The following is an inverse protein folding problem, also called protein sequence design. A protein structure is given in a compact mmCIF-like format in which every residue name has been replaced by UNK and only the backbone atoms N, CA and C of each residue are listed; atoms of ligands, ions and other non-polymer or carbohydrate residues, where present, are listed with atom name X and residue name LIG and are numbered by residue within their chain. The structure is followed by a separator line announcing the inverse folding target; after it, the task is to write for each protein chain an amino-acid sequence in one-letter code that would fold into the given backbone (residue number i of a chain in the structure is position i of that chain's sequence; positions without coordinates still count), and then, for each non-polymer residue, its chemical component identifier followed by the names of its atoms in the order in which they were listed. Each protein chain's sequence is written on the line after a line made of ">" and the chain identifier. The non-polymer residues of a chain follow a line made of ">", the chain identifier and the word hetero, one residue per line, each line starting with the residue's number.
data_IF_998288895411
#
_entry.id   IF_998288895411
#
_cell.length_a   1.000
_cell.length_b   1.000
_cell.length_c   1.000
_cell.angle_alpha   90.00
_cell.angle_beta   90.00
_cell.angle_gamma   90.00
#
_symmetry.space_group_name_H-M   'P 1'
#
loop_
_entity.id
_entity.type
_entity.pdbx_description
1 polymer ?
#
# COMPACT_ATOMS: atom_id res chain seq x y z
N UNK A 1 -7.56 13.42 15.55
CA UNK A 1 -7.12 15.03 14.72
C UNK A 1 -5.97 14.56 13.68
N UNK A 2 -5.47 13.60 13.73
CA UNK A 2 -4.35 13.25 12.34
C UNK A 2 -5.20 12.68 11.72
N UNK A 3 -6.08 12.04 11.56
CA UNK A 3 -6.70 11.28 10.39
C UNK A 3 -7.65 12.60 9.51
N UNK A 4 -8.24 13.48 10.16
CA UNK A 4 -9.00 14.93 9.69
C UNK A 4 -7.67 15.45 8.76
N UNK A 5 -6.58 15.49 8.79
CA UNK A 5 -5.60 15.82 8.19
C UNK A 5 -5.14 14.83 6.72
N UNK A 6 -5.63 13.58 7.05
CA UNK A 6 -5.50 12.81 6.00
C UNK A 6 -6.71 12.73 4.88
N UNK A 7 -7.70 12.66 5.97
CA UNK A 7 -8.87 12.75 4.75
C UNK A 7 -9.20 14.12 4.31
N UNK A 8 -8.39 14.84 4.31
CA UNK A 8 -8.14 16.52 3.66
C UNK A 8 -7.27 16.43 2.79
N UNK A 9 -6.40 15.93 3.07
CA UNK A 9 -5.15 15.93 2.00
C UNK A 9 -5.67 14.53 0.70
N UNK A 10 -6.37 13.41 1.25
CA UNK A 10 -6.58 12.54 -0.12
C UNK A 10 -8.16 13.36 -0.21
N UNK A 11 -8.48 14.13 -0.29
CA UNK A 11 -9.47 14.60 -0.63
C UNK A 11 -8.89 15.77 -1.50
N UNK A 12 -8.04 16.87 -1.08
CA UNK A 12 -7.30 17.51 -2.25
C UNK A 12 -6.63 16.82 -3.58
N UNK A 13 -6.07 15.61 -2.81
CA UNK A 13 -5.39 15.18 -4.34
C UNK A 13 -7.08 14.44 -5.39
N UNK A 14 -7.79 14.08 -4.68
CA UNK A 14 -9.05 13.12 -6.25
C UNK A 14 -9.44 14.78 -6.46
N UNK A 15 -9.37 16.01 -5.92
CA UNK A 15 -9.84 17.32 -6.51
C UNK A 15 -8.92 17.78 -7.52
N UNK A 16 -7.77 17.16 -7.60
CA UNK A 16 -6.60 18.17 -8.65
C UNK A 16 -5.47 19.40 -7.61
N UNK A 17 -5.74 19.40 -6.32
CA UNK A 17 -5.27 20.03 -5.62
C UNK A 17 -3.95 19.62 -5.24
N UNK A 18 -2.97 19.14 -5.58
CA UNK A 18 -2.07 18.24 -4.99
C UNK A 18 -0.83 19.20 -4.11
N UNK A 19 -1.00 19.96 -4.89
CA UNK A 19 0.11 21.25 -3.79
C UNK A 19 -1.05 21.91 -3.04
N UNK A 20 -1.51 21.97 -2.45
CA UNK A 20 -2.47 21.80 -0.95
C UNK A 20 -2.37 20.68 -0.24
N UNK A 21 -2.37 19.78 -0.91
CA UNK A 21 -2.55 17.93 -0.09
C UNK A 21 -0.73 18.23 0.65
N UNK A 22 0.26 18.60 -0.17
CA UNK A 22 1.60 18.38 0.31
C UNK A 22 1.52 19.56 1.89
N UNK A 23 0.63 20.70 1.46
CA UNK A 23 1.00 21.39 2.43
C UNK A 23 -0.06 21.18 3.85
N UNK A 24 -1.18 20.53 3.64
CA UNK A 24 -1.68 19.79 4.51
C UNK A 24 -0.85 18.56 5.37
N UNK A 25 -0.36 17.80 4.38
CA UNK A 25 0.74 16.84 4.84
C UNK A 25 2.19 17.03 5.33
N UNK A 26 2.23 18.25 5.12
CA UNK A 26 3.77 19.62 6.02
C UNK A 26 3.05 19.78 7.03
N UNK A 27 1.83 20.29 7.27
CA UNK A 27 1.76 20.86 8.57
C UNK A 27 1.45 19.62 9.61
N UNK A 28 1.01 18.22 8.94
CA UNK A 28 0.41 17.10 10.02
C UNK A 28 1.79 17.07 10.27
N UNK A 29 2.88 16.87 9.46
CA UNK A 29 4.40 16.28 9.89
C UNK A 29 5.19 16.90 11.04
N UNK A 30 4.88 18.18 10.67
CA UNK A 30 5.26 19.69 11.55
C UNK A 30 4.48 19.59 13.17
N UNK A 31 3.47 19.01 13.42
CA UNK A 31 2.15 18.96 14.11
C UNK A 31 2.58 17.79 15.25
N UNK A 32 2.54 16.52 14.17
CA UNK A 32 2.93 15.18 14.89
C UNK A 32 4.98 14.97 15.49
N UNK A 33 5.81 15.68 14.52
CA UNK A 33 7.36 15.84 15.30
C UNK A 33 6.97 17.11 16.54
N UNK A 34 6.00 18.17 16.44
CA UNK A 34 6.27 19.01 17.65
C UNK A 34 5.77 18.28 19.08
N UNK A 35 5.14 17.31 18.54
CA UNK A 35 4.50 16.26 19.77
C UNK A 35 5.64 15.44 20.21
N UNK A 36 6.79 14.88 19.14
CA UNK A 36 7.98 14.47 19.67
C UNK A 36 8.76 15.11 20.94
N UNK A 37 9.11 13.98 21.44
CA UNK A 37 10.73 14.77 22.27
C UNK A 37 11.56 14.76 21.48
N UNK A 38 12.09 16.05 21.87
CA UNK A 38 13.13 15.96 20.93
C UNK A 38 14.14 15.31 21.04
N UNK A 39 14.17 14.43 19.60
CA UNK A 39 15.12 13.05 20.05
C UNK A 39 15.88 12.90 18.88
N UNK A 40 16.98 13.01 18.47
CA UNK A 40 17.89 12.51 17.26
C UNK A 40 17.63 11.30 17.05
N UNK A 41 17.15 10.96 15.17
CA UNK A 41 16.90 9.52 15.10
C UNK A 41 18.50 8.93 15.33
N UNK A 42 18.33 8.01 16.18
CA UNK A 42 18.30 6.73 15.72
C UNK A 42 17.25 5.99 16.55
N UNK A 43 16.24 5.36 16.23
CA UNK A 43 15.24 4.31 16.98
C UNK A 43 15.93 3.14 17.06
N UNK A 44 16.95 3.34 18.24
CA UNK A 44 17.83 1.83 18.61
C UNK A 44 17.24 1.72 20.16
N UNK A 45 16.47 0.80 20.47
CA UNK A 45 16.12 0.48 21.65
C UNK A 45 15.58 1.55 22.61
N UNK A 46 13.95 1.50 22.12
CA UNK A 46 12.93 1.35 22.92
C UNK A 46 12.62 0.24 23.62
N UNK A 47 13.39 -0.83 23.65
CA UNK A 47 13.13 -2.21 24.83
C UNK A 47 13.07 -1.06 26.19
N UNK A 48 11.89 -0.42 26.54
CA UNK A 48 11.23 0.19 27.96
C UNK A 48 10.81 1.35 28.25
N UNK A 49 9.64 1.36 28.25
CA UNK A 49 9.00 2.85 29.44
C UNK A 49 8.24 3.83 29.00
N UNK A 50 8.37 4.04 27.40
CA UNK A 50 7.30 4.82 27.52
C UNK A 50 5.80 4.42 26.55
N UNK A 51 4.85 4.33 26.80
CA UNK A 51 3.14 3.98 26.07
C UNK A 51 3.03 5.14 24.67
N UNK A 52 4.25 4.81 24.14
CA UNK A 52 3.80 5.81 22.84
C UNK A 52 2.24 5.00 22.33
N UNK A 53 1.90 6.38 21.87
CA UNK A 53 0.38 6.01 20.54
C UNK A 53 0.61 4.97 20.03
N UNK A 54 -0.03 3.99 20.44
CA UNK A 54 0.29 2.79 18.81
C UNK A 54 -0.31 3.28 17.60
N UNK A 55 -0.88 4.20 17.43
CA UNK A 55 -1.08 4.80 15.70
C UNK A 55 -0.64 6.17 15.29
N UNK A 56 0.76 6.54 16.24
CA UNK A 56 1.71 7.69 15.84
C UNK A 56 2.62 6.96 14.22
N UNK A 57 3.17 5.72 14.34
CA UNK A 57 3.72 5.46 13.19
C UNK A 57 3.28 5.11 11.76
N UNK A 58 1.49 4.84 12.05
CA UNK A 58 0.73 4.48 10.93
C UNK A 58 0.42 6.11 10.74
N UNK A 59 -0.06 7.00 10.93
CA UNK A 59 -0.43 8.55 10.39
C UNK A 59 0.78 8.98 9.89
N UNK A 60 2.30 9.02 10.51
CA UNK A 60 3.13 9.76 9.45
C UNK A 60 3.29 8.76 8.55
N UNK A 61 3.46 7.39 8.98
CA UNK A 61 3.50 6.45 7.15
C UNK A 61 2.35 6.62 6.30
N UNK A 62 1.27 7.04 6.57
CA UNK A 62 0.15 7.22 5.57
C UNK A 62 0.20 9.14 5.10
N UNK A 63 0.76 9.88 6.16
CA UNK A 63 0.99 10.73 5.50
C UNK A 63 2.14 11.26 4.29
N UNK A 64 3.28 10.20 4.52
CA UNK A 64 3.74 9.90 3.21
C UNK A 64 3.73 9.14 2.13
N UNK A 65 2.49 8.49 1.88
CA UNK A 65 1.93 7.63 0.97
C UNK A 65 1.22 8.76 0.60
N UNK A 66 0.48 9.54 0.99
CA UNK A 66 -0.70 10.62 -0.03
C UNK A 66 0.68 11.82 -0.26
N UNK A 67 1.78 12.45 0.45
CA UNK A 67 2.44 13.07 -0.04
C UNK A 67 2.94 12.32 -1.76
N UNK A 68 3.37 10.76 -1.82
CA UNK A 68 4.17 10.18 -2.60
C UNK A 68 2.49 10.35 -3.63
N UNK A 69 1.19 10.43 -3.82
CA UNK A 69 0.41 10.20 -4.62
C UNK A 69 -0.19 11.78 -4.74
N UNK A 70 0.53 12.66 -4.20
CA UNK A 70 0.48 14.11 -4.69
C UNK A 70 1.35 14.24 -5.76
N UNK A 71 2.82 14.00 -5.42
CA UNK A 71 4.11 14.20 -6.30
C UNK A 71 3.98 13.18 -7.81
N UNK A 72 3.21 12.26 -7.71
CA UNK A 72 2.06 11.20 -9.06
C UNK A 72 2.06 12.16 -9.23
N UNK A 73 0.43 12.73 -9.06
CA UNK A 73 -0.61 13.99 -10.12
C UNK A 73 0.50 15.30 -10.02
N UNK A 74 1.49 15.58 -9.69
CA UNK A 74 2.72 16.68 -10.11
C UNK A 74 2.98 16.76 -11.07
N UNK A 75 3.14 15.03 -10.99
CA UNK A 75 4.45 14.52 -12.43
C UNK A 75 5.83 14.34 -12.19
N UNK A 76 6.08 14.00 -10.92
CA UNK A 76 7.32 14.07 -9.84
C UNK A 76 8.04 13.02 -9.69
N UNK A 77 8.05 12.17 -10.46
CA UNK A 77 8.19 10.18 -10.10
C UNK A 77 9.90 10.37 -8.55
N UNK A 78 10.03 11.01 -9.10
CA UNK A 78 11.29 11.06 -8.34
C UNK A 78 11.44 11.23 -6.76
N UNK A 79 9.92 12.03 -6.69
CA UNK A 79 9.85 12.37 -5.28
C UNK A 79 9.03 11.89 -4.53
N UNK A 80 7.88 11.27 -5.70
CA UNK A 80 6.93 10.26 -5.46
C UNK A 80 7.61 9.03 -4.61
N UNK A 81 8.64 8.45 -5.48
CA UNK A 81 8.94 7.47 -5.21
C UNK A 81 9.52 7.06 -3.97
N UNK A 82 10.30 8.71 -3.58
CA UNK A 82 10.94 9.10 -2.20
C UNK A 82 10.02 8.97 -1.33
N UNK A 83 9.17 9.90 -1.41
CA UNK A 83 7.77 9.61 -0.13
C UNK A 83 7.46 7.81 0.38
N UNK A 84 7.29 7.31 -0.95
CA UNK A 84 6.92 5.68 -0.78
C UNK A 84 7.60 5.23 -0.33
N UNK A 85 9.26 5.24 -0.30
CA UNK A 85 10.13 4.30 0.23
C UNK A 85 10.16 5.03 1.55
N UNK A 86 9.96 5.82 2.32
CA UNK A 86 9.92 6.79 3.33
C UNK A 86 8.68 6.16 4.19
N UNK A 87 7.34 5.72 3.68
CA UNK A 87 6.12 5.27 4.18
C UNK A 87 6.85 3.95 4.55
N UNK A 88 7.29 3.20 3.54
CA UNK A 88 7.87 1.71 3.74
C UNK A 88 8.86 1.43 4.98
N UNK A 89 9.94 2.31 4.77
CA UNK A 89 10.30 2.11 6.00
C UNK A 89 10.17 2.16 7.48
N UNK A 90 8.87 3.09 7.55
CA UNK A 90 8.48 3.56 8.92
C UNK A 90 7.69 1.98 8.73
N UNK A 91 6.87 1.86 8.34
CA UNK A 91 5.69 0.45 8.06
C UNK A 91 6.25 -0.65 8.68
N UNK A 92 8.08 -1.02 7.75
CA UNK A 92 8.90 -2.24 8.27
C UNK A 92 9.11 -2.77 9.52
N UNK A 93 9.14 -1.24 10.07
CA UNK A 93 9.79 -0.90 11.76
C UNK A 93 8.91 -1.18 12.43
N UNK A 94 7.82 -0.85 12.31
CA UNK A 94 6.52 -1.26 13.12
C UNK A 94 6.27 -3.11 12.97
N UNK A 95 6.91 -3.84 14.17
CA UNK A 95 6.83 -4.90 14.36
C UNK A 95 5.19 -5.17 14.73
N UNK A 96 4.36 -5.90 14.44
CA UNK A 96 3.16 -6.11 14.89
C UNK A 96 3.28 -6.79 15.94
N UNK A 97 2.46 -6.07 17.19
CA UNK A 97 2.51 -6.92 18.50
C UNK A 97 2.54 -8.26 18.54
N UNK A 98 3.92 -8.83 19.08
CA UNK A 98 3.92 -10.13 19.37
C UNK A 98 2.69 -10.71 20.31
N UNK A 99 1.19 -11.41 19.58
CA UNK A 99 0.56 -12.41 20.02
C UNK A 99 1.05 -13.28 21.38
N UNK A 100 1.46 -12.78 22.20
CA UNK A 100 2.27 -13.49 23.49
C UNK A 100 0.72 -14.09 23.62
N UNK A 101 0.41 -15.65 24.11
CA UNK A 101 -1.04 -16.23 24.34
C UNK A 101 -1.05 -16.12 25.65
N UNK A 102 -1.91 -15.07 25.89
CA UNK A 102 -2.82 -15.16 27.36
C UNK A 102 -4.16 -15.34 27.27
N UNK A 103 -5.20 -16.02 28.38
CA UNK A 103 -6.27 -15.98 28.03
C UNK A 103 -7.07 -15.18 28.18
N UNK A 104 -7.86 -15.32 26.90
CA UNK A 104 -9.22 -14.22 26.32
C UNK A 104 -9.56 -13.17 27.49
N UNK A 105 -9.18 -12.02 26.30
CA UNK A 105 -9.61 -10.63 27.04
C UNK A 105 -9.86 -10.42 25.18
N UNK A 106 -11.75 -10.28 25.19
CA UNK A 106 -12.26 -9.17 23.95
C UNK A 106 -11.54 -8.14 23.59
N UNK A 107 -10.35 -8.27 22.53
CA UNK A 107 -10.17 -6.89 21.97
C UNK A 107 -10.50 -6.58 20.22
N UNK A 108 -11.75 -6.42 20.03
CA UNK A 108 -11.49 -5.95 18.73
C UNK A 108 -10.94 -5.03 17.99
N UNK A 109 -10.35 -4.17 19.27
CA UNK A 109 -9.35 -3.13 18.59
C UNK A 109 -8.10 -3.24 18.26
N UNK A 110 -7.96 -4.47 18.37
CA UNK A 110 -6.36 -5.04 17.84
C UNK A 110 -5.93 -5.56 16.29
N UNK A 111 -7.09 -5.90 16.46
CA UNK A 111 -7.02 -7.03 14.94
C UNK A 111 -7.10 -5.54 13.57
N UNK A 112 -8.09 -4.57 13.92
CA UNK A 112 -8.68 -3.43 12.95
C UNK A 112 -6.74 -2.78 12.43
N UNK A 113 -6.10 -2.68 13.24
CA UNK A 113 -4.65 -1.97 13.28
C UNK A 113 -3.64 -2.54 12.54
N UNK A 114 -3.23 -3.58 12.61
CA UNK A 114 -3.25 -4.80 12.18
C UNK A 114 -3.50 -5.00 10.61
N UNK A 115 -4.76 -5.09 10.35
CA UNK A 115 -5.02 -5.20 8.74
C UNK A 115 -4.73 -3.55 8.33
N UNK A 116 -5.20 -2.37 9.26
CA UNK A 116 -4.82 -1.17 8.54
C UNK A 116 -3.40 -1.44 8.26
N UNK A 117 -2.62 -1.75 8.64
CA UNK A 117 -1.17 -1.69 8.65
C UNK A 117 -0.92 -2.38 7.39
N UNK A 118 -1.39 -3.59 7.68
CA UNK A 118 -1.46 -4.55 6.19
C UNK A 118 -1.57 -4.04 4.87
N UNK A 119 -2.63 -3.41 4.93
CA UNK A 119 -3.15 -2.43 3.81
C UNK A 119 -2.53 -1.76 3.72
N UNK A 120 -2.43 -0.04 4.39
CA UNK A 120 -0.83 0.85 4.47
C UNK A 120 -0.13 0.59 3.73
N UNK A 121 1.19 -0.75 4.06
CA UNK A 121 1.77 -1.46 3.63
C UNK A 121 1.63 -1.58 1.66
N UNK A 122 0.80 -2.47 2.11
CA UNK A 122 -0.17 -2.87 0.37
C UNK A 122 -0.18 -1.62 -0.59
N UNK A 123 -0.60 -0.78 -0.57
CA UNK A 123 -0.87 0.14 -0.81
C UNK A 123 0.42 1.35 -1.35
N UNK A 124 1.47 1.62 -0.07
CA UNK A 124 2.61 2.07 -0.20
C UNK A 124 4.08 1.26 -1.75
N UNK A 125 3.36 -0.29 -1.39
CA UNK A 125 3.99 -1.03 -2.73
C UNK A 125 3.54 -0.99 -3.72
N UNK A 126 2.30 -1.18 -3.93
CA UNK A 126 1.46 -0.67 -5.19
C UNK A 126 2.10 0.32 -6.36
N UNK A 127 1.74 1.36 -4.74
CA UNK A 127 1.79 2.84 -5.58
C UNK A 127 3.55 2.52 -6.39
N UNK A 128 4.49 2.59 -5.40
CA UNK A 128 6.01 2.70 -6.11
C UNK A 128 5.88 1.73 -6.90
N UNK A 129 5.60 0.58 -6.85
CA UNK A 129 5.15 -0.03 -8.03
C UNK A 129 5.06 0.46 -9.18
N UNK A 130 3.74 0.76 -9.31
CA UNK A 130 3.66 1.77 -10.35
C UNK A 130 4.12 2.48 -10.90
N UNK A 131 4.85 3.81 -9.96
CA UNK A 131 5.94 4.23 -10.51
C UNK A 131 7.24 3.94 -11.32
N UNK A 132 7.77 2.98 -10.89
CA UNK A 132 8.38 1.65 -11.37
C UNK A 132 7.87 1.55 -12.93
N UNK A 133 6.87 1.06 -12.46
CA UNK A 133 6.52 0.61 -14.14
C UNK A 133 6.38 1.72 -15.38
N UNK A 134 5.81 2.95 -14.69
CA UNK A 134 5.61 4.28 -15.14
C UNK A 134 7.31 4.64 -16.33
N UNK A 135 8.50 4.25 -15.14
CA UNK A 135 9.47 4.57 -15.46
C UNK A 135 10.65 3.80 -15.80
N UNK A 136 10.09 2.36 -16.38
CA UNK A 136 10.53 1.76 -17.38
C UNK A 136 10.99 0.51 -16.39
N UNK A 137 11.21 0.45 -15.13
CA UNK A 137 11.72 -0.16 -14.36
C UNK A 137 11.23 -1.68 -13.68
N UNK A 138 10.66 -2.08 -14.72
CA UNK A 138 9.51 -3.29 -14.24
C UNK A 138 10.18 -4.58 -13.35
N UNK A 139 11.50 -4.55 -13.38
CA UNK A 139 12.26 -5.42 -12.30
C UNK A 139 12.08 -5.29 -10.68
N UNK A 140 12.08 -3.83 -10.50
CA UNK A 140 11.92 -3.48 -9.31
C UNK A 140 10.13 -3.40 -8.78
N UNK A 141 9.67 -2.76 -9.90
CA UNK A 141 7.90 -3.04 -9.58
C UNK A 141 7.73 -3.93 -9.26
N UNK A 142 8.22 -5.45 -9.98
CA UNK A 142 8.06 -6.68 -9.59
C UNK A 142 8.23 -7.19 -8.47
N UNK A 143 9.32 -6.55 -8.15
CA UNK A 143 9.52 -7.02 -6.24
C UNK A 143 8.64 -6.18 -5.59
N UNK A 144 8.42 -5.23 -5.89
CA UNK A 144 7.22 -4.29 -4.94
C UNK A 144 5.74 -5.32 -4.57
N UNK A 145 5.34 -5.54 -5.92
CA UNK A 145 3.85 -6.42 -6.34
C UNK A 145 4.47 -7.93 -5.89
N UNK A 146 5.53 -8.73 -5.74
CA UNK A 146 5.32 -9.80 -5.33
C UNK A 146 5.26 -9.70 -3.36
N UNK A 147 5.73 -8.95 -3.13
CA UNK A 147 6.20 -8.38 -1.46
C UNK A 147 4.51 -7.42 -1.30
N UNK A 148 3.81 -6.90 -1.98
CA UNK A 148 2.47 -6.88 -1.59
C UNK A 148 1.82 -7.56 -1.60
N UNK A 149 1.75 -8.78 -2.52
CA UNK A 149 0.84 -10.07 -2.58
C UNK A 149 0.99 -10.72 -1.23
N UNK A 150 2.67 -10.73 -0.51
CA UNK A 150 3.03 -11.77 0.65
C UNK A 150 2.08 -10.85 1.85
N UNK A 151 2.48 -9.78 1.92
CA UNK A 151 2.22 -8.88 3.00
C UNK A 151 0.34 -9.03 3.33
N UNK A 152 -0.10 -8.72 2.25
CA UNK A 152 -1.82 -8.36 1.89
C UNK A 152 -2.41 -9.47 1.15
N UNK A 153 -2.79 -10.80 1.45
CA UNK A 153 -3.24 -11.73 0.85
C UNK A 153 -4.45 -11.53 0.57
N UNK A 154 -5.20 -10.09 0.91
CA UNK A 154 -6.87 -9.67 1.17
C UNK A 154 -6.58 -8.90 -0.10
N UNK A 155 -5.99 -8.57 -1.26
CA UNK A 155 -5.64 -7.35 -1.56
C UNK A 155 -5.36 -7.63 -3.16
N UNK A 156 -6.64 -7.91 -3.73
CA UNK A 156 -6.12 -8.45 -5.20
C UNK A 156 -5.91 -7.71 -5.66
N UNK A 157 -5.47 -6.39 -6.08
CA UNK A 157 -4.97 -5.09 -6.78
C UNK A 157 -3.16 -5.57 -7.10
N UNK A 158 -2.61 -5.98 -5.70
CA UNK A 158 -1.29 -6.48 -5.95
C UNK A 158 -0.83 -7.49 -6.98
N UNK A 159 -2.08 -8.75 -7.39
CA UNK A 159 -2.31 -10.01 -7.99
C UNK A 159 -2.23 -9.18 -9.50
N UNK A 160 -3.00 -8.77 -9.73
CA UNK A 160 -3.32 -8.14 -11.24
C UNK A 160 -2.02 -7.06 -11.62
N UNK A 161 -1.63 -6.82 -10.74
CA UNK A 161 -0.43 -5.42 -11.47
C UNK A 161 0.59 -6.51 -11.59
N UNK A 162 1.01 -7.23 -10.67
CA UNK A 162 2.33 -8.56 -10.87
C UNK A 162 2.35 -9.68 -12.10
N UNK A 163 0.36 -9.92 -12.10
CA UNK A 163 0.35 -10.14 -13.92
C UNK A 163 0.98 -9.59 -14.62
N UNK A 164 0.29 -8.47 -14.65
CA UNK A 164 0.75 -7.09 -15.89
C UNK A 164 2.19 -7.15 -16.17
N UNK A 165 2.62 -6.90 -15.03
CA UNK A 165 4.16 -6.87 -14.76
C UNK A 165 5.14 -8.45 -15.30
N UNK A 166 4.36 -9.40 -15.01
CA UNK A 166 5.13 -10.81 -15.48
C UNK A 166 4.89 -10.85 -17.14
N UNK A 167 3.77 -10.68 -17.37
CA UNK A 167 3.55 -10.14 -18.90
C UNK A 167 4.28 -9.65 -19.07
N UNK A 168 4.96 -8.45 -19.22
CA UNK A 168 6.06 -7.27 -19.99
C UNK A 168 7.08 -7.91 -19.47
N UNK A 169 7.32 -8.50 -18.40
CA UNK A 169 8.84 -9.25 -18.77
C UNK A 169 9.28 -10.55 -19.21
N UNK A 170 8.07 -10.79 -19.82
CA UNK A 170 8.08 -12.08 -20.59
C UNK A 170 8.14 -13.62 -19.76
N UNK A 171 7.78 -13.34 -18.54
CA UNK A 171 8.29 -14.56 -17.53
C UNK A 171 6.33 -15.77 -17.80
N UNK A 172 6.52 -16.11 -18.84
CA UNK A 172 5.10 -16.42 -18.97
C UNK A 172 4.78 -17.82 -18.29
N UNK A 173 5.56 -19.06 -17.47
CA UNK A 173 4.84 -19.85 -16.66
C UNK A 173 5.06 -19.25 -15.40
N UNK A 174 5.34 -18.18 -15.11
CA UNK A 174 5.34 -17.62 -13.83
C UNK A 174 3.47 -16.89 -13.50
N UNK A 175 3.20 -16.22 -14.91
CA UNK A 175 2.12 -15.26 -15.38
C UNK A 175 1.05 -16.53 -15.33
N UNK A 176 1.43 -17.54 -15.76
CA UNK A 176 0.03 -18.61 -16.10
C UNK A 176 -0.07 -19.06 -14.79
N UNK A 177 0.83 -19.72 -13.62
CA UNK A 177 0.51 -19.80 -12.04
C UNK A 177 -0.20 -18.88 -11.47
N UNK A 178 0.28 -17.59 -11.72
CA UNK A 178 -0.68 -16.69 -10.83
C UNK A 178 -2.14 -16.30 -11.65
N UNK A 179 -2.35 -16.39 -12.70
CA UNK A 179 -3.57 -16.13 -13.69
C UNK A 179 -4.30 -17.46 -13.21
N UNK A 180 -4.22 -18.50 -13.23
CA UNK A 180 -4.77 -20.01 -12.58
C UNK A 180 -5.29 -19.80 -11.36
N UNK A 181 -4.20 -19.39 -10.21
CA UNK A 181 -4.78 -19.31 -8.95
C UNK A 181 -5.92 -18.09 -9.13
N UNK A 182 -5.96 -16.38 -9.83
CA UNK A 182 -6.71 -15.32 -9.61
C UNK A 182 -7.79 -16.42 -9.87
N UNK A 183 -8.20 -16.88 -11.03
CA UNK A 183 -9.09 -17.25 -11.47
C UNK A 183 -10.19 -18.22 -10.38
N UNK A 184 -9.59 -19.26 -10.16
CA UNK A 184 -9.65 -20.05 -9.01
C UNK A 184 -10.78 -19.39 -7.87
N UNK A 185 -9.63 -18.08 -7.49
CA UNK A 185 -9.90 -17.26 -6.29
C UNK A 185 -11.54 -16.60 -7.03
N UNK A 186 -11.42 -15.91 -7.85
CA UNK A 186 -12.55 -15.13 -8.95
C UNK A 186 -13.98 -15.66 -8.46
N UNK A 187 -13.79 -16.69 -8.84
CA UNK A 187 -14.83 -18.03 -8.78
C UNK A 187 -15.32 -18.50 -7.06
N UNK A 188 -14.56 -18.23 -6.68
CA UNK A 188 -14.66 -18.40 -5.12
C UNK A 188 -15.11 -17.08 -4.30
N UNK A 189 -14.13 -16.04 -4.59
CA UNK A 189 -14.55 -15.07 -3.88
C UNK A 189 -15.99 -14.01 -4.12
N UNK A 190 -16.99 -14.89 -4.00
CA UNK A 190 -18.74 -14.36 -3.71
C UNK A 190 -18.80 -14.47 -2.12
N UNK A 191 -18.22 -13.45 -1.37
CA UNK A 191 -18.30 -13.52 -0.19
C UNK A 191 -17.25 -12.90 0.70
N UNK A 192 -17.79 -11.54 1.54
CA UNK A 192 -17.38 -10.96 3.01
C UNK A 192 -15.93 -10.84 3.01
N UNK A 193 -15.87 -9.30 3.03
CA UNK A 193 -15.09 -8.32 3.82
C UNK A 193 -15.49 -7.38 4.46
N UNK A 194 -16.83 -7.35 4.55
CA UNK A 194 -16.68 -5.53 5.09
C UNK A 194 -15.76 -5.47 6.50
N UNK A 195 -14.86 -4.83 6.05
CA UNK A 195 -13.95 -4.18 7.19
C UNK A 195 -13.85 -3.03 7.32
N UNK A 196 -14.32 -2.12 8.27
CA UNK A 196 -14.06 -0.69 7.59
C UNK A 196 -12.52 0.61 8.01
N UNK A 197 -12.40 0.70 6.78
CA UNK A 197 -10.55 1.21 6.81
C UNK A 197 -11.05 2.60 7.02
N UNK A 198 -10.01 3.42 7.74
CA UNK A 198 -10.41 5.09 7.36
C UNK A 198 -10.58 5.15 5.91
N UNK A 199 -11.37 5.96 6.01
CA UNK A 199 -11.63 6.79 4.64
C UNK A 199 -10.36 7.16 3.99
N UNK A 200 -9.57 7.63 4.32
CA UNK A 200 -8.09 8.03 3.28
C UNK A 200 -7.50 7.23 2.73
N UNK A 201 -7.64 5.77 3.59
CA UNK A 201 -6.81 4.79 3.00
C UNK A 201 -7.80 4.04 2.39
N UNK A 202 -8.89 3.86 2.22
CA UNK A 202 -10.00 3.35 0.97
C UNK A 202 -9.88 4.36 -0.04
N UNK A 203 -9.83 5.81 0.07
CA UNK A 203 -9.50 6.50 -1.09
C UNK A 203 -8.46 6.32 -1.98
N UNK A 204 -6.80 6.07 -0.78
CA UNK A 204 -5.89 5.54 -1.38
C UNK A 204 -5.66 4.27 -2.42
N UNK A 205 -7.01 3.25 -1.94
CA UNK A 205 -7.02 2.29 -2.46
C UNK A 205 -7.50 1.85 -3.77
N UNK A 206 -8.71 3.31 -3.91
CA UNK A 206 -9.04 3.21 -5.26
C UNK A 206 -8.31 4.00 -6.27
N UNK A 207 -7.20 4.48 -6.05
CA UNK A 207 -6.09 4.86 -6.85
C UNK A 207 -5.47 4.03 -7.13
N UNK A 208 -5.13 2.86 -6.90
CA UNK A 208 -4.15 1.48 -7.12
C UNK A 208 -5.30 0.52 -7.73
N UNK A 209 -6.21 0.60 -7.63
CA UNK A 209 -7.04 -0.19 -8.06
C UNK A 209 -6.67 -0.90 -10.10
N UNK A 210 -6.96 -1.59 -10.44
CA UNK A 210 -6.35 -1.93 -11.98
C UNK A 210 -7.47 -1.70 -12.65
N UNK A 211 -7.32 -1.04 -13.72
CA UNK A 211 -8.80 -0.68 -14.92
C UNK A 211 -9.20 -2.44 -15.21
N UNK A 212 -10.75 -2.71 -15.07
CA UNK A 212 -11.45 -3.51 -15.19
C UNK A 212 -10.25 -5.20 -14.71
N UNK A 213 -11.04 -5.77 -14.00
CA UNK A 213 -9.87 -7.03 -13.25
C UNK A 213 -10.44 -7.77 -14.53
N UNK A 214 -12.00 -8.30 -15.03
CA UNK A 214 -12.66 -9.14 -16.19
C UNK A 214 -11.57 -8.98 -17.57
N UNK A 215 -11.61 -7.92 -17.52
CA UNK A 215 -10.91 -7.83 -19.34
C UNK A 215 -9.36 -8.10 -19.05
N UNK A 216 -8.96 -7.77 -17.55
CA UNK A 216 -7.48 -8.15 -17.79
C UNK A 216 -7.26 -10.03 -17.60
N UNK A 217 -8.17 -10.80 -16.84
CA UNK A 217 -8.00 -11.86 -17.32
C UNK A 217 -8.52 -12.32 -18.59
N UNK A 218 -9.28 -11.90 -19.39
CA UNK A 218 -9.91 -12.46 -20.48
C UNK A 218 -8.33 -12.70 -21.47
N UNK A 219 -8.19 -11.20 -21.72
CA UNK A 219 -7.01 -10.45 -22.52
C UNK A 219 -6.04 -11.84 -22.26
N UNK A 220 -5.62 -12.11 -20.86
CA UNK A 220 -4.62 -13.14 -20.12
C UNK A 220 -4.89 -14.45 -20.80
N UNK A 221 -5.90 -14.71 -20.73
CA UNK A 221 -6.59 -15.97 -21.44
C UNK A 221 -6.26 -16.35 -23.14
N UNK A 222 -6.74 -15.14 -23.54
CA UNK A 222 -6.05 -14.79 -24.97
C UNK A 222 -4.55 -14.91 -25.58
N UNK A 223 -3.72 -14.53 -24.78
CA UNK A 223 -2.41 -14.42 -24.58
C UNK A 223 -1.85 -15.93 -24.56
N UNK A 224 -2.38 -17.04 -23.41
CA UNK A 224 -2.13 -17.71 -23.55
C UNK A 224 -2.79 -19.13 -24.67
N UNK A 225 -3.36 -18.85 -25.27
CA UNK A 225 -4.10 -19.59 -25.80
C UNK A 225 -3.03 -19.04 -27.51
N UNK A 226 -2.53 -17.93 -27.78
CA UNK A 226 -1.64 -17.78 -28.34
C UNK A 226 -0.56 -18.58 -29.33
N UNK A 227 -0.83 -19.80 -29.70
CA UNK A 227 0.50 -20.85 -30.34
C UNK A 227 1.30 -20.32 -30.30
N UNK A 228 2.71 -20.58 -29.82
CA UNK A 228 4.24 -20.03 -29.79
C UNK A 228 4.40 -20.68 -31.37
N UNK A 229 4.58 -19.98 -32.15
CA UNK A 229 4.79 -20.27 -33.45
C UNK A 229 6.58 -20.23 -33.11
N UNK A 230 6.68 -21.77 -33.73
CA UNK A 230 8.50 -21.93 -33.86
C UNK A 230 9.23 -21.49 -34.36
#
# INVERSE_FOLDING_TARGET
>A
MPEIFLEAAAALIQTGRAQDALTVCEELLRRTSSLLPKMPLPWKNASKGTKESPHYPLWVSATYLLQGHAWVQLGVPKQAISEFSRCLELLFRVTPKDKEQGPASNCEQGCTSDETLQQLRAAALISRGLEWVASGQDTKALQDFLLSVQVCLGNGDASFHLLQTLRRLDRRDEATALWRRLEAQTKLLQENATWSLPLYLETCLSWIHPPDRETLLEEYRTFLLEPCDL
#
